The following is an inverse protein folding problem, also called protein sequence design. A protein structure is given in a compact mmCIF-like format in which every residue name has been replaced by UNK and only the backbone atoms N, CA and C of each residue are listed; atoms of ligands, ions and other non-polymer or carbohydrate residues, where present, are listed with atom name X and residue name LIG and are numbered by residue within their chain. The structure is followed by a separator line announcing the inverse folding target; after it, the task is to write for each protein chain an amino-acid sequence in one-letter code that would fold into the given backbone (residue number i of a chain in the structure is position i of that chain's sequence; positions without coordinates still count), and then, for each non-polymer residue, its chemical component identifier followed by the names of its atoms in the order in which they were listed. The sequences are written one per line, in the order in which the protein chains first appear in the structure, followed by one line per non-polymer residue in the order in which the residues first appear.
data_IF_615763574206
#
_entry.id   IF_615763574206
#
_cell.length_a   1.000
_cell.length_b   1.000
_cell.length_c   1.000
_cell.angle_alpha   90.00
_cell.angle_beta   90.00
_cell.angle_gamma   90.00
#
_symmetry.space_group_name_H-M   'P 1'
#
loop_
_entity.id
_entity.type
_entity.pdbx_description
1 polymer ?
#
# COMPACT_ATOMS: atom_id res chain seq x y z
N UNK A 1 10.13 -18.18 5.91
CA UNK A 1 10.06 -16.67 5.41
C UNK A 1 9.11 -17.16 3.68
N UNK A 2 9.77 -17.78 3.26
CA UNK A 2 9.10 -17.89 1.46
C UNK A 2 7.72 -18.16 1.99
N UNK A 3 6.99 -18.80 2.70
CA UNK A 3 5.40 -18.79 3.26
C UNK A 3 4.64 -17.90 3.39
N UNK A 4 5.13 -16.75 4.33
CA UNK A 4 4.65 -15.86 4.59
C UNK A 4 4.66 -14.34 3.69
N UNK A 5 5.72 -14.61 2.65
CA UNK A 5 5.71 -14.10 1.69
C UNK A 5 4.81 -14.47 0.76
N UNK A 6 4.39 -15.56 0.32
CA UNK A 6 3.67 -16.54 -0.60
C UNK A 6 2.00 -15.72 -0.07
N UNK A 7 1.91 -16.09 1.03
CA UNK A 7 0.77 -15.45 1.90
C UNK A 7 0.34 -13.84 2.05
N UNK A 8 0.76 -12.87 2.18
CA UNK A 8 1.21 -11.64 2.10
C UNK A 8 1.02 -10.73 0.71
N UNK A 9 1.91 -11.44 0.01
CA UNK A 9 2.52 -10.81 -1.42
C UNK A 9 0.88 -10.70 -2.27
N UNK A 10 0.29 -11.69 -2.37
CA UNK A 10 -0.95 -11.78 -3.42
C UNK A 10 -2.38 -10.86 -2.61
N UNK A 11 -2.25 -10.77 -0.85
CA UNK A 11 -3.57 -9.61 0.31
C UNK A 11 -2.64 -8.19 -0.44
N UNK A 12 -1.47 -8.21 -0.27
CA UNK A 12 -0.74 -6.60 -0.51
C UNK A 12 -1.09 -6.21 -2.15
N UNK A 13 -1.16 -7.12 -2.95
CA UNK A 13 -1.00 -6.56 -4.37
C UNK A 13 -2.53 -6.30 -4.43
N UNK A 14 -3.81 -6.98 -4.20
CA UNK A 14 -5.06 -6.93 -3.45
C UNK A 14 -5.17 -5.77 -3.94
N UNK A 15 -4.91 -5.79 -1.97
CA UNK A 15 -5.56 -4.54 -1.37
C UNK A 15 -4.75 -3.07 -1.88
N UNK A 16 -3.65 -3.20 -2.34
CA UNK A 16 -3.16 -1.77 -3.50
C UNK A 16 -3.67 -1.75 -4.63
N UNK A 17 -4.22 -2.53 -5.23
CA UNK A 17 -5.02 -2.45 -6.62
C UNK A 17 -6.45 -1.94 -6.22
N UNK A 18 -7.13 -2.81 -5.73
CA UNK A 18 -8.43 -2.25 -4.48
C UNK A 18 -8.70 -1.30 -4.03
N UNK A 19 -7.40 -0.72 -2.98
CA UNK A 19 -7.66 0.47 -2.67
C UNK A 19 -7.50 1.78 -3.50
N UNK A 20 -6.67 1.73 -4.57
CA UNK A 20 -5.88 2.50 -5.04
C UNK A 20 -7.62 2.90 -6.41
N UNK A 21 -7.81 1.89 -7.19
CA UNK A 21 -9.10 1.86 -7.94
C UNK A 21 -10.29 2.59 -7.44
N UNK A 22 -10.69 1.73 -6.09
CA UNK A 22 -12.22 2.11 -5.11
C UNK A 22 -12.09 3.27 -4.67
N UNK A 23 -10.99 4.09 -4.50
CA UNK A 23 -10.51 5.16 -3.81
C UNK A 23 -10.55 4.84 -2.29
N UNK A 24 -10.56 3.52 -1.75
CA UNK A 24 -10.83 2.56 -0.58
C UNK A 24 -9.52 3.38 0.31
N UNK A 25 -9.72 4.29 1.01
CA UNK A 25 -8.48 4.76 2.07
C UNK A 25 -8.27 3.62 3.12
N UNK A 26 -9.02 3.11 3.94
CA UNK A 26 -9.09 1.48 4.67
C UNK A 26 -8.38 1.03 4.36
N UNK A 27 -8.47 0.33 2.60
CA UNK A 27 -7.24 -0.43 1.90
C UNK A 27 -6.23 -0.75 1.71
N UNK A 28 -6.16 1.54 1.19
CA UNK A 28 -4.22 1.35 1.12
C UNK A 28 -3.97 1.78 2.26
N UNK A 29 -4.65 1.90 3.18
CA UNK A 29 -3.64 1.55 5.15
C UNK A 29 -3.32 0.17 5.29
N UNK A 30 -4.37 -0.95 5.05
CA UNK A 30 -4.35 -2.21 5.24
C UNK A 30 -2.97 -2.25 4.13
N UNK A 31 -2.56 -2.26 3.06
CA UNK A 31 -1.49 -2.09 2.21
C UNK A 31 -0.48 -1.87 2.64
N UNK A 32 -0.33 -0.56 3.05
CA UNK A 32 0.43 -0.02 3.91
C UNK A 32 1.14 -0.79 4.92
N UNK A 33 0.08 -1.41 5.86
CA UNK A 33 1.03 -2.22 7.20
C UNK A 33 1.48 -3.81 6.77
N UNK A 34 1.17 -4.43 5.12
CA UNK A 34 1.54 -5.02 4.45
C UNK A 34 2.81 -4.81 4.04
N UNK A 35 3.14 -3.76 3.24
CA UNK A 35 4.41 -3.50 2.79
C UNK A 35 5.42 -3.02 4.30
N UNK A 36 4.62 -2.46 5.43
CA UNK A 36 6.09 -1.95 6.20
C UNK A 36 5.92 -3.12 7.10
N UNK A 37 5.34 -4.34 7.16
CA UNK A 37 5.79 -5.44 8.27
C UNK A 37 6.27 -6.53 7.66
N UNK A 38 5.53 -7.65 6.91
CA UNK A 38 5.66 -8.59 5.99
C UNK A 38 6.76 -8.49 4.64
N UNK A 39 6.38 -7.71 3.85
CA UNK A 39 7.05 -7.45 2.72
C UNK A 39 7.89 -6.68 2.92
N UNK A 40 8.74 -6.07 3.72
CA UNK A 40 10.03 -5.12 4.36
C UNK A 40 11.15 -6.08 5.28
N UNK A 41 9.96 -6.59 6.15
CA UNK A 41 10.66 -7.63 6.61
C UNK A 41 11.57 -9.14 6.06
N UNK A 42 10.46 -9.30 5.17
CA UNK A 42 10.99 -10.37 4.07
C UNK A 42 11.90 -9.89 3.48
N UNK A 43 11.53 -8.94 2.67
CA UNK A 43 12.57 -8.09 1.85
C UNK A 43 14.37 -8.59 2.28
N UNK A 44 14.24 -7.33 3.79
CA UNK A 44 15.40 -7.52 4.37
C UNK A 44 16.26 -9.15 4.51
N UNK A 45 15.27 -9.92 4.95
CA UNK A 45 15.77 -11.07 5.30
C UNK A 45 16.43 -11.71 4.35
N UNK A 46 15.76 -11.85 3.65
CA UNK A 46 16.36 -12.29 2.15
C UNK A 46 17.38 -11.85 1.62
N UNK A 47 17.54 -10.45 1.34
CA UNK A 47 18.60 -9.79 0.87
C UNK A 47 19.90 -9.94 1.64
N UNK A 48 19.84 -9.74 3.39
CA UNK A 48 21.13 -9.76 4.31
C UNK A 48 21.25 -11.12 4.77
N UNK A 49 20.25 -11.98 5.46
CA UNK A 49 20.43 -13.12 6.17
C UNK A 49 20.44 -14.73 5.53
N UNK A 50 20.12 -14.43 4.31
CA UNK A 50 19.77 -15.48 3.57
C UNK A 50 21.89 -16.29 3.52
N UNK A 51 21.78 -17.76 3.98
CA UNK A 51 22.95 -18.49 3.81
C UNK A 51 23.20 -18.51 2.01
N UNK A 52 22.22 -18.94 1.59
CA UNK A 52 22.51 -19.66 -0.14
C UNK A 52 21.87 -18.47 -1.12
N UNK A 53 22.56 -17.38 -1.28
CA UNK A 53 21.86 -16.37 -2.59
C UNK A 53 22.71 -16.74 -3.86
N UNK A 54 21.94 -17.32 -4.81
CA UNK A 54 22.19 -17.39 -5.91
C UNK A 54 22.36 -15.68 -6.35
N UNK A 55 22.97 -15.33 -7.80
CA UNK A 55 23.19 -13.91 -8.20
C UNK A 55 21.71 -13.37 -8.59
N UNK A 56 21.22 -14.26 -8.88
CA UNK A 56 19.45 -14.11 -9.76
C UNK A 56 18.73 -13.83 -8.32
N UNK A 57 18.84 -14.67 -7.68
CA UNK A 57 17.96 -14.05 -6.54
C UNK A 57 18.27 -13.02 -5.76
N UNK A 58 19.83 -12.74 -5.19
CA UNK A 58 20.14 -11.31 -5.13
C UNK A 58 19.81 -10.36 -5.87
N UNK A 59 19.52 -10.35 -7.38
CA UNK A 59 18.94 -8.83 -8.18
C UNK A 59 17.22 -9.15 -8.35
N UNK A 60 16.91 -9.95 -7.99
CA UNK A 60 15.18 -9.73 -7.58
C UNK A 60 15.28 -9.34 -5.98
N UNK A 61 15.88 -9.61 -5.51
CA UNK A 61 15.55 -9.05 -4.05
C UNK A 61 16.28 -7.69 -3.61
N UNK A 62 17.04 -7.47 -5.06
CA UNK A 62 17.63 -5.66 -5.04
C UNK A 62 16.30 -5.12 -5.15
N UNK A 63 15.71 -5.30 -7.05
CA UNK A 63 14.89 -4.62 -7.06
C UNK A 63 13.15 -4.60 -6.24
N UNK A 64 12.92 -5.49 -5.48
CA UNK A 64 11.82 -5.92 -5.11
C UNK A 64 12.43 -4.97 -3.37
N UNK A 65 13.09 -4.78 -3.02
CA UNK A 65 13.76 -4.10 -1.77
C UNK A 65 13.88 -2.31 -2.28
N UNK A 66 14.42 -2.14 -3.52
CA UNK A 66 13.76 -1.03 -4.02
C UNK A 66 12.26 -0.63 -4.50
N UNK A 67 11.48 -1.09 -4.73
CA UNK A 67 10.05 -0.99 -4.98
C UNK A 67 9.76 -1.13 -3.79
N UNK A 68 9.70 -1.71 -2.34
CA UNK A 68 9.13 -1.95 -1.10
C UNK A 68 9.57 0.04 -0.60
N UNK A 69 10.38 -0.01 -0.71
CA UNK A 69 10.95 1.26 0.12
C UNK A 69 10.66 2.13 -1.02
N UNK A 70 10.09 2.49 -2.56
CA UNK A 70 9.01 4.01 -2.81
C UNK A 70 7.72 3.67 -2.44
N UNK A 71 7.12 1.88 -2.36
CA UNK A 71 6.17 2.29 -1.76
C UNK A 71 5.69 2.76 0.16
N UNK A 72 6.85 2.39 0.53
CA UNK A 72 6.57 3.28 2.19
C UNK A 72 7.09 4.46 2.07
N UNK A 73 7.50 5.26 1.09
CA UNK A 73 7.49 6.63 1.03
C UNK A 73 6.13 7.36 0.35
N UNK A 74 5.79 6.40 -1.05
CA UNK A 74 4.88 7.22 -1.56
C UNK A 74 3.04 6.88 -1.36
N UNK A 75 3.24 5.84 -0.51
CA UNK A 75 1.93 5.24 -0.36
C UNK A 75 0.94 6.58 1.01
N UNK A 76 1.89 6.69 2.10
CA UNK A 76 1.22 7.50 3.08
C UNK A 76 0.45 8.82 2.32
N UNK A 77 1.67 9.34 1.20
CA UNK A 77 1.43 10.48 0.67
C UNK A 77 -0.04 10.63 -0.06
N UNK A 78 -0.05 9.10 -0.97
CA UNK A 78 -1.65 8.68 -1.46
C UNK A 78 -2.34 8.79 -0.88
N UNK A 79 -2.70 7.78 0.36
CA UNK A 79 -3.42 7.87 1.40
C UNK A 79 -3.80 9.55 1.95
N UNK A 80 -3.07 10.21 2.39
CA UNK A 80 -3.28 11.68 2.55
C UNK A 80 -4.01 12.19 1.52
N UNK A 81 -3.73 12.21 0.08
CA UNK A 81 -4.20 12.92 -0.96
C UNK A 81 -5.75 12.07 -1.05
N UNK A 82 -6.00 11.08 -1.11
CA UNK A 82 -7.26 10.38 -1.25
C UNK A 82 -8.15 10.75 0.17
N UNK A 83 -7.88 10.96 1.53
CA UNK A 83 -8.24 11.38 2.48
C UNK A 83 -8.73 13.07 2.53
N UNK A 84 -7.80 13.72 1.57
CA UNK A 84 -8.40 15.55 1.73
C UNK A 84 -9.59 15.13 0.40
N UNK A 85 -9.53 13.90 -0.60
CA UNK A 85 -10.55 14.47 -1.83
C UNK A 85 -11.86 13.69 -1.16
N UNK A 86 -11.91 13.22 -0.39
CA UNK A 86 -12.80 12.17 0.14
C UNK A 86 -13.78 13.42 1.06
N UNK A 87 -13.01 13.74 2.08
CA UNK A 87 -13.24 14.94 2.86
C UNK A 87 -13.59 16.31 1.95
N UNK A 88 -13.52 16.75 0.84
CA UNK A 88 -14.07 17.50 0.00
C UNK A 88 -15.27 17.24 -0.25
N UNK A 89 -15.57 16.07 -1.09
CA UNK A 89 -16.49 15.49 -2.02
C UNK A 89 -17.76 15.71 -0.61
N UNK A 90 -17.25 14.92 0.64
CA UNK A 90 -18.45 14.88 1.57
C UNK A 90 -18.67 16.56 1.77
N UNK A 91 -18.13 17.36 2.08
CA UNK A 91 -18.40 19.17 2.03
C UNK A 91 -18.98 19.56 1.20
N UNK A 92 -19.26 19.08 -0.41
CA UNK A 92 -19.69 19.68 -1.41
C UNK A 92 -20.90 19.27 -1.07
N UNK A 93 -21.08 17.53 -0.98
CA UNK A 93 -22.46 17.03 -0.88
C UNK A 93 -23.93 17.59 0.40
N UNK A 94 -22.66 17.89 1.64
CA UNK A 94 -23.42 18.44 2.77
C UNK A 94 -24.02 20.20 2.57
N UNK A 95 -23.30 20.61 1.51
CA UNK A 95 -23.85 21.82 0.96
C UNK A 95 -24.93 21.92 0.40
N UNK A 96 -24.71 20.86 -0.55
CA UNK A 96 -25.68 21.04 -1.54
C UNK A 96 -26.81 20.27 -1.15
N UNK A 97 -27.03 19.52 -0.63
CA UNK A 97 -28.10 19.05 0.22
C UNK A 97 -28.61 20.60 1.59
N UNK A 98 -27.83 21.12 2.06
CA UNK A 98 -28.20 22.18 2.57
C UNK A 98 -29.27 23.39 1.62
N UNK A 99 -28.83 23.50 0.34
CA UNK A 99 -29.21 24.48 -0.28
C UNK A 99 -30.48 24.17 -0.93
N UNK A 100 -30.66 22.70 -1.26
CA UNK A 100 -32.28 22.08 -1.60
C UNK A 100 -32.91 22.39 -0.76
N UNK A 101 -32.75 21.84 0.54
CA UNK A 101 -33.36 21.34 1.74
C UNK A 101 -34.12 23.32 2.05
N UNK A 102 -33.69 24.25 1.08
CA UNK A 102 -34.29 25.49 1.64
C UNK A 102 -35.46 26.37 0.12
N UNK A 103 -35.37 25.65 -0.76
CA UNK A 103 -36.19 25.38 -1.82
C UNK A 103 -37.83 24.55 -1.62
#
# INVERSE_FOLDING_TARGET
MMVFFFVSEPLRLWSGFAGNLYENVPLLAFFWILTLFPSTLSSLYLLLAQKQKTPIDTAIQLVMTVFVLLEILYTPVATWRMLRLQRVQFYLHDLVRALEGHR
#
